data_IF_331729213665
#
_entry.id   IF_331729213665
#
_cell.length_a   1.000
_cell.length_b   1.000
_cell.length_c   1.000
_cell.angle_alpha   90.00
_cell.angle_beta   90.00
_cell.angle_gamma   90.00
#
_symmetry.space_group_name_H-M   'P 1'
#
loop_
_entity.id
_entity.type
_entity.pdbx_description
1 polymer ?
#
# COMPACT_ATOMS: atom_id res chain seq x y z
N UNK A 1 -69.27 -13.28 -32.35
CA UNK A 1 -67.98 -13.69 -31.42
C UNK A 1 -66.78 -13.00 -31.99
N UNK A 2 -66.71 -11.33 -31.63
CA UNK A 2 -65.24 -10.75 -31.73
C UNK A 2 -65.92 -9.93 -30.37
N UNK A 3 -65.21 -9.03 -30.16
CA UNK A 3 -65.04 -7.96 -28.89
C UNK A 3 -64.69 -8.34 -27.62
N UNK A 4 -63.97 -9.49 -27.14
CA UNK A 4 -63.79 -9.69 -25.59
C UNK A 4 -61.89 -10.08 -25.44
N UNK A 5 -61.37 -9.75 -26.67
CA UNK A 5 -59.84 -10.37 -26.81
C UNK A 5 -58.95 -8.89 -26.98
N UNK A 6 -59.00 -7.76 -25.92
CA UNK A 6 -58.35 -6.32 -26.50
C UNK A 6 -58.04 -5.98 -24.99
N UNK A 7 -58.42 -6.79 -23.78
CA UNK A 7 -58.08 -6.23 -22.58
C UNK A 7 -57.19 -6.75 -21.77
N UNK A 8 -56.39 -8.10 -21.91
CA UNK A 8 -55.28 -8.28 -21.72
C UNK A 8 -53.80 -8.21 -22.09
N UNK A 9 -53.59 -7.05 -22.65
CA UNK A 9 -52.46 -6.84 -23.50
C UNK A 9 -52.08 -5.73 -22.66
N UNK A 10 -52.53 -4.72 -21.39
CA UNK A 10 -52.08 -3.74 -20.77
C UNK A 10 -51.47 -3.49 -19.56
N UNK A 11 -50.97 -5.21 -19.00
CA UNK A 11 -50.72 -5.04 -17.77
C UNK A 11 -49.09 -5.29 -17.87
N UNK A 12 -48.55 -5.33 -18.93
CA UNK A 12 -47.12 -5.28 -19.28
C UNK A 12 -45.97 -4.89 -19.43
N UNK A 13 -46.32 -3.31 -19.40
CA UNK A 13 -45.52 -2.42 -19.16
C UNK A 13 -45.52 -2.07 -17.84
N UNK A 14 -45.08 -2.35 -16.66
CA UNK A 14 -44.59 -1.66 -15.46
C UNK A 14 -42.70 -2.10 -15.81
N UNK A 15 -42.21 -1.31 -16.37
CA UNK A 15 -40.72 -1.42 -16.67
C UNK A 15 -40.50 -1.10 -14.58
N UNK A 16 -40.31 -2.18 -14.22
CA UNK A 16 -39.84 -1.73 -12.86
C UNK A 16 -38.39 -1.09 -13.15
N UNK A 17 -38.18 -0.01 -12.75
CA UNK A 17 -36.74 0.61 -12.77
C UNK A 17 -36.21 -0.39 -11.54
N UNK A 18 -35.12 -1.43 -11.99
CA UNK A 18 -34.52 -2.20 -11.08
C UNK A 18 -33.14 -1.72 -10.62
N UNK A 19 -33.75 -1.30 -9.33
CA UNK A 19 -32.22 -0.67 -8.44
C UNK A 19 -31.63 -1.78 -8.86
N UNK A 20 -30.36 -0.89 -8.58
CA UNK A 20 -29.07 -1.95 -9.15
C UNK A 20 -28.64 -2.62 -7.64
N UNK A 21 -28.51 -3.78 -7.58
CA UNK A 21 -27.66 -4.82 -6.11
C UNK A 21 -26.96 -3.85 -5.77
N UNK A 22 -25.92 -3.81 -4.62
CA UNK A 22 -24.83 -3.35 -4.52
C UNK A 22 -23.47 -4.02 -5.47
N UNK A 23 -23.58 -5.36 -5.57
CA UNK A 23 -22.73 -5.75 -6.19
C UNK A 23 -22.40 -5.11 -8.39
N UNK A 24 -23.80 -5.35 -8.74
CA UNK A 24 -24.51 -4.37 -9.84
C UNK A 24 -23.73 -2.95 -10.03
N UNK A 25 -23.59 -2.28 -8.79
CA UNK A 25 -23.57 -0.86 -8.77
C UNK A 25 -22.25 -0.86 -8.65
N UNK A 26 -21.11 -1.84 -7.95
CA UNK A 26 -19.84 -1.57 -8.18
C UNK A 26 -19.09 -2.09 -9.28
N UNK A 27 -19.56 -2.79 -10.25
CA UNK A 27 -19.37 -3.40 -11.53
C UNK A 27 -19.48 -1.89 -12.28
N UNK A 28 -20.82 -0.90 -12.57
CA UNK A 28 -21.43 -0.24 -13.02
C UNK A 28 -20.47 1.29 -12.54
N UNK A 29 -20.05 1.36 -11.73
CA UNK A 29 -19.17 2.85 -11.02
C UNK A 29 -17.58 2.14 -11.60
N UNK A 30 -17.27 1.33 -11.09
CA UNK A 30 -16.15 0.72 -12.05
C UNK A 30 -15.92 0.82 -13.45
N UNK A 31 -17.03 0.49 -14.41
CA UNK A 31 -17.00 0.58 -15.73
C UNK A 31 -16.94 2.02 -15.80
N UNK A 32 -17.58 3.11 -15.06
CA UNK A 32 -17.73 4.35 -15.18
C UNK A 32 -16.45 5.39 -15.02
N UNK A 33 -16.07 4.56 -14.11
CA UNK A 33 -14.26 5.15 -13.55
C UNK A 33 -13.60 4.73 -14.58
N UNK A 34 -13.17 3.31 -15.32
CA UNK A 34 -12.54 3.05 -15.88
C UNK A 34 -12.68 4.29 -17.34
N UNK A 35 -13.99 4.43 -17.65
CA UNK A 35 -14.22 5.00 -19.40
C UNK A 35 -13.72 6.05 -18.79
N UNK A 36 -13.78 7.05 -17.62
CA UNK A 36 -13.19 8.60 -17.41
C UNK A 36 -11.84 8.48 -17.36
N UNK A 37 -11.09 7.51 -16.59
CA UNK A 37 -9.84 7.15 -16.43
C UNK A 37 -9.11 7.31 -17.52
N UNK A 38 -9.52 6.57 -18.59
CA UNK A 38 -8.95 5.97 -19.52
C UNK A 38 -8.96 7.44 -20.66
N UNK A 39 -9.18 8.41 -20.37
CA UNK A 39 -9.53 9.32 -21.18
C UNK A 39 -8.60 10.46 -20.80
N UNK A 40 -7.88 10.51 -19.50
CA UNK A 40 -7.04 11.37 -18.79
C UNK A 40 -6.07 11.21 -18.92
N UNK A 41 -4.99 12.26 -19.36
CA UNK A 41 -3.26 11.54 -18.97
C UNK A 41 -3.30 11.46 -17.23
N UNK A 42 -2.41 9.99 -17.17
CA UNK A 42 -2.58 9.65 -16.00
C UNK A 42 -1.36 9.53 -15.77
N UNK A 43 -0.61 9.98 -14.73
CA UNK A 43 0.94 10.31 -14.39
C UNK A 43 0.91 10.12 -12.53
N UNK A 44 1.81 9.65 -11.84
CA UNK A 44 2.28 9.74 -10.08
C UNK A 44 1.48 10.56 -8.99
N UNK A 45 1.81 11.45 -9.84
CA UNK A 45 1.39 12.68 -9.07
C UNK A 45 -0.37 13.20 -9.40
N UNK A 46 -0.49 13.04 -10.63
CA UNK A 46 -2.02 13.30 -10.65
C UNK A 46 -3.26 12.01 -10.77
N UNK A 47 -2.67 10.52 -9.70
CA UNK A 47 -3.41 9.59 -9.96
C UNK A 47 -4.64 9.49 -9.36
N UNK A 48 -4.03 9.83 -8.24
CA UNK A 48 -5.37 9.63 -6.74
C UNK A 48 -5.99 10.91 -6.92
N UNK A 49 -5.91 12.04 -7.48
CA UNK A 49 -6.68 13.13 -7.33
C UNK A 49 -7.92 12.65 -8.87
N UNK A 50 -6.89 12.12 -10.16
CA UNK A 50 -7.63 11.61 -11.34
C UNK A 50 -9.05 10.51 -10.93
N UNK A 51 -8.64 9.54 -10.35
CA UNK A 51 -9.47 8.43 -9.30
C UNK A 51 -10.03 8.78 -8.42
N UNK A 52 -10.11 9.59 -7.67
CA UNK A 52 -10.81 9.87 -7.28
C UNK A 52 -12.12 10.85 -7.82
N UNK A 53 -11.49 12.10 -8.70
CA UNK A 53 -12.88 13.28 -9.75
C UNK A 53 -13.67 11.67 -10.32
N UNK A 54 -12.83 10.50 -10.97
CA UNK A 54 -13.23 9.40 -12.00
C UNK A 54 -14.71 8.41 -11.23
N UNK A 55 -14.39 8.48 -10.10
CA UNK A 55 -15.18 7.92 -9.03
C UNK A 55 -16.23 9.18 -8.52
N UNK A 56 -16.38 10.03 -8.34
CA UNK A 56 -17.12 11.34 -8.18
C UNK A 56 -18.40 11.27 -9.63
N UNK A 57 -17.82 11.74 -10.26
CA UNK A 57 -18.02 11.13 -11.68
C UNK A 57 -19.35 10.16 -11.45
N UNK A 58 -19.08 8.80 -11.53
CA UNK A 58 -20.02 7.37 -11.10
C UNK A 58 -20.70 7.57 -10.03
N UNK A 59 -20.29 8.42 -9.04
CA UNK A 59 -21.11 8.25 -7.79
C UNK A 59 -22.53 9.56 -8.35
N UNK A 60 -22.12 10.57 -9.24
CA UNK A 60 -23.02 11.57 -9.76
C UNK A 60 -23.92 10.99 -10.46
N UNK A 61 -23.33 9.81 -11.57
CA UNK A 61 -24.42 9.29 -12.82
C UNK A 61 -25.25 8.26 -11.95
N UNK A 62 -25.24 7.54 -10.60
CA UNK A 62 -25.91 6.44 -10.13
C UNK A 62 -26.38 6.79 -8.75
N UNK A 63 -26.12 8.34 -8.44
CA UNK A 63 -26.53 8.49 -6.96
C UNK A 63 -27.76 7.99 -6.02
N UNK A 64 -28.90 7.62 -7.01
CA UNK A 64 -29.91 7.07 -6.26
C UNK A 64 -29.95 5.93 -5.28
N UNK A 65 -29.21 4.86 -6.84
CA UNK A 65 -28.61 3.56 -6.02
C UNK A 65 -27.59 3.55 -5.07
N UNK A 66 -26.56 4.54 -5.18
CA UNK A 66 -25.17 4.90 -4.17
C UNK A 66 -26.15 5.26 -3.20
N UNK A 67 -26.89 6.13 -3.07
CA UNK A 67 -27.27 6.53 -1.76
C UNK A 67 -28.65 5.81 -0.69
N UNK A 68 -29.24 4.60 -1.77
CA UNK A 68 -30.26 3.47 -1.17
C UNK A 68 -28.91 2.54 -0.37
N UNK A 69 -27.69 2.07 -1.06
CA UNK A 69 -26.78 1.50 -0.49
C UNK A 69 -25.65 1.68 0.77
N UNK A 70 -25.30 2.93 0.46
CA UNK A 70 -24.13 3.44 1.19
C UNK A 70 -24.71 4.79 1.99
N UNK A 71 -26.11 5.37 1.62
CA UNK A 71 -26.55 6.76 2.38
C UNK A 71 -26.20 7.95 2.15
N UNK A 72 -27.13 8.89 2.44
CA UNK A 72 -26.82 10.22 1.76
C UNK A 72 -25.88 11.51 2.17
N UNK A 73 -25.15 10.44 3.07
CA UNK A 73 -23.67 11.37 3.37
C UNK A 73 -22.63 10.72 2.92
N UNK A 74 -22.51 9.96 1.72
CA UNK A 74 -21.65 9.11 1.57
C UNK A 74 -20.46 10.13 1.16
N UNK A 75 -20.73 11.22 0.54
CA UNK A 75 -19.17 12.06 0.18
C UNK A 75 -18.73 12.74 1.71
N UNK A 76 -19.56 12.65 2.43
CA UNK A 76 -18.95 13.52 3.80
C UNK A 76 -18.67 12.42 4.61
N UNK A 77 -19.12 11.29 4.90
CA UNK A 77 -18.26 10.02 5.28
C UNK A 77 -17.49 8.97 4.91
N UNK A 78 -16.43 9.02 5.68
CA UNK A 78 -14.93 8.70 5.03
C UNK A 78 -15.06 7.14 5.50
N UNK A 79 -15.87 6.85 6.11
CA UNK A 79 -15.97 5.44 6.04
C UNK A 79 -16.98 4.75 5.34
N UNK A 80 -17.32 5.32 4.84
CA UNK A 80 -18.89 5.06 3.64
C UNK A 80 -17.82 4.68 2.53
N UNK A 81 -17.79 6.06 2.26
CA UNK A 81 -16.74 6.51 0.94
C UNK A 81 -14.99 5.39 0.77
N UNK A 82 -15.04 4.83 2.01
CA UNK A 82 -13.63 4.42 2.00
C UNK A 82 -14.24 2.13 1.59
N UNK A 83 -15.56 2.16 2.07
CA UNK A 83 -16.19 0.97 1.92
C UNK A 83 -16.30 1.15 0.25
N UNK A 84 -17.12 2.08 -0.12
CA UNK A 84 -17.36 2.29 -1.76
C UNK A 84 -16.27 2.01 -2.74
N UNK A 85 -15.64 2.78 -2.09
CA UNK A 85 -14.50 2.92 -2.93
C UNK A 85 -12.66 1.69 -2.89
N UNK A 86 -13.28 0.93 -1.97
CA UNK A 86 -12.76 -0.60 -2.15
C UNK A 86 -13.79 -1.47 -3.00
N UNK A 87 -14.62 -1.36 -2.70
CA UNK A 87 -15.93 -2.34 -3.38
C UNK A 87 -15.37 -1.73 -5.29
N UNK A 88 -15.71 -1.12 -5.30
CA UNK A 88 -15.47 -0.23 -6.90
C UNK A 88 -13.71 -0.55 -7.38
N UNK A 89 -12.75 0.03 -6.80
CA UNK A 89 -11.78 -0.57 -6.92
C UNK A 89 -11.10 -1.84 -7.24
N UNK A 90 -11.50 -2.60 -6.35
CA UNK A 90 -11.60 -4.47 -6.72
C UNK A 90 -12.01 -4.67 -7.84
N UNK A 91 -13.20 -4.07 -8.49
CA UNK A 91 -13.59 -4.44 -9.84
C UNK A 91 -12.90 -4.02 -10.87
N UNK A 92 -12.53 -2.52 -10.78
CA UNK A 92 -11.57 -1.73 -11.37
C UNK A 92 -10.17 -2.29 -11.68
N UNK A 93 -9.72 -3.09 -10.73
CA UNK A 93 -8.41 -3.59 -10.97
C UNK A 93 -8.79 -5.11 -12.00
N UNK A 94 -9.42 -5.80 -11.82
CA UNK A 94 -9.95 -6.32 -12.87
C UNK A 94 -10.36 -6.02 -14.14
N UNK A 95 -10.29 -4.70 -14.41
CA UNK A 95 -11.13 -4.35 -15.59
C UNK A 95 -10.38 -3.48 -16.18
N UNK A 96 -9.89 -2.31 -16.12
CA UNK A 96 -8.52 -1.57 -16.36
C UNK A 96 -7.48 -1.34 -15.41
N UNK A 97 -6.97 -2.83 -15.44
CA UNK A 97 -5.68 -2.85 -14.60
C UNK A 97 -4.46 -1.57 -14.79
N UNK A 98 -4.53 -1.16 -15.69
CA UNK A 98 -3.43 -0.44 -16.44
C UNK A 98 -3.50 1.12 -15.71
N UNK A 99 -4.84 1.43 -15.07
CA UNK A 99 -5.11 2.79 -14.29
C UNK A 99 -4.08 2.33 -13.21
N UNK A 100 -4.08 1.27 -12.36
CA UNK A 100 -3.34 0.97 -11.60
C UNK A 100 -1.94 1.09 -11.33
N UNK A 101 -1.40 1.07 -12.70
CA UNK A 101 -0.22 0.78 -12.84
C UNK A 101 1.31 1.76 -12.15
N UNK A 102 0.86 2.76 -11.56
CA UNK A 102 1.75 3.36 -10.79
C UNK A 102 1.83 3.15 -9.22
N UNK A 103 0.48 2.49 -8.96
CA UNK A 103 0.53 1.82 -7.83
C UNK A 103 1.33 0.52 -7.57
N UNK A 104 1.27 -0.34 -8.89
CA UNK A 104 2.72 -1.45 -8.70
C UNK A 104 3.79 -1.03 -9.03
N UNK A 105 3.89 0.73 -9.70
CA UNK A 105 5.26 1.34 -9.42
C UNK A 105 6.08 1.32 -8.57
N UNK A 106 5.04 2.40 -7.31
CA UNK A 106 5.37 2.02 -5.89
C UNK A 106 5.34 0.43 -5.12
N UNK A 107 5.10 -0.21 -5.54
CA UNK A 107 5.46 -1.60 -5.09
C UNK A 107 7.07 -2.17 -5.49
N UNK A 108 7.52 -1.03 -6.73
CA UNK A 108 8.91 -1.06 -6.77
C UNK A 108 9.84 -0.14 -6.44
N UNK A 109 8.91 0.97 -6.13
CA UNK A 109 9.49 2.17 -5.43
C UNK A 109 9.49 2.86 -3.98
N UNK A 110 9.08 1.79 -3.46
CA UNK A 110 9.55 1.95 -1.64
C UNK A 110 11.18 0.91 -2.44
N UNK A 111 11.92 0.89 -3.48
CA UNK A 111 13.21 1.27 -3.51
C UNK A 111 13.51 2.81 -3.36
N UNK A 112 13.50 3.46 -1.94
CA UNK A 112 14.17 3.65 -1.37
C UNK A 112 15.02 2.44 -0.81
N UNK A 113 15.58 1.88 -1.78
CA UNK A 113 17.10 1.02 -1.56
C UNK A 113 18.22 1.48 -0.78
N UNK A 114 18.18 2.25 0.10
CA UNK A 114 19.03 2.84 0.78
C UNK A 114 20.29 2.08 0.37
N UNK A 115 20.87 2.91 0.14
CA UNK A 115 22.73 2.08 -0.63
C UNK A 115 22.73 1.15 0.44
N UNK A 116 22.93 -0.52 -0.26
CA UNK A 116 23.02 -1.42 1.31
C UNK A 116 24.74 -1.63 0.86
N UNK A 117 25.43 -1.07 1.61
CA UNK A 117 26.86 -1.48 1.92
C UNK A 117 26.88 -2.77 2.79
N UNK A 118 28.09 -3.36 2.76
CA UNK A 118 28.66 -4.39 3.35
C UNK A 118 29.96 -4.07 4.12
N UNK A 119 30.21 -5.00 5.28
CA UNK A 119 31.05 -4.97 6.07
C UNK A 119 31.79 -6.19 6.45
N UNK A 120 32.80 -6.91 6.23
CA UNK A 120 33.24 -7.84 7.02
C UNK A 120 34.10 -7.92 7.87
N UNK A 121 34.13 -8.64 8.95
CA UNK A 121 34.65 -8.37 10.08
C UNK A 121 34.36 -9.20 11.49
N UNK A 122 35.01 -9.02 12.59
CA UNK A 122 34.99 -9.82 13.52
C UNK A 122 34.08 -8.87 14.73
N UNK A 123 33.06 -9.39 15.34
CA UNK A 123 32.15 -9.20 16.77
C UNK A 123 33.34 -8.68 17.63
N UNK A 124 33.14 -7.56 17.89
CA UNK A 124 33.70 -6.71 18.89
C UNK A 124 33.52 -6.35 20.19
N UNK A 125 31.82 -6.41 20.37
CA UNK A 125 31.39 -6.33 21.13
C UNK A 125 29.61 -6.08 20.42
N UNK A 126 28.74 -6.16 21.74
CA UNK A 126 26.91 -6.37 21.35
C UNK A 126 26.73 -6.12 22.96
N UNK A 127 25.63 -4.95 22.85
CA UNK A 127 25.34 -4.37 23.67
C UNK A 127 23.52 -4.67 23.94
N UNK A 128 22.62 -4.34 24.85
CA UNK A 128 21.74 -4.52 24.56
C UNK A 128 21.03 -3.50 25.66
N UNK A 129 20.40 -2.11 25.19
CA UNK A 129 19.83 -0.93 26.16
C UNK A 129 18.47 -1.19 25.38
N UNK A 130 18.28 0.22 24.92
CA UNK A 130 16.71 0.47 24.28
C UNK A 130 16.75 -0.24 22.89
N UNK A 131 17.91 -0.10 22.03
CA UNK A 131 18.16 -0.81 20.96
C UNK A 131 19.24 -2.13 21.13
N UNK A 132 19.06 -2.94 20.45
CA UNK A 132 20.50 -3.80 20.09
C UNK A 132 21.59 -3.33 19.40
N UNK A 133 22.55 -3.07 19.90
CA UNK A 133 23.89 -2.24 19.41
C UNK A 133 25.06 -3.40 19.03
N UNK A 134 25.64 -3.03 18.45
CA UNK A 134 26.87 -4.05 17.78
C UNK A 134 27.98 -3.63 17.16
N UNK A 135 29.40 -3.78 17.47
CA UNK A 135 30.36 -3.25 16.92
C UNK A 135 31.19 -4.39 16.26
N UNK A 136 31.46 -4.50 14.42
CA UNK A 136 32.18 -4.92 13.84
C UNK A 136 33.39 -4.86 13.55
N UNK A 137 35.04 -5.14 14.08
CA UNK A 137 35.96 -4.32 13.58
C UNK A 137 36.55 -5.04 12.05
N UNK A 138 37.06 -4.73 11.52
CA UNK A 138 37.98 -4.93 9.84
C UNK A 138 38.71 -5.38 10.30
N UNK A 139 39.51 -6.43 9.56
CA UNK A 139 40.85 -6.50 9.10
C UNK A 139 41.70 -5.22 9.15
N UNK A 140 41.27 -4.28 8.65
CA UNK A 140 42.13 -2.94 8.67
C UNK A 140 42.38 -2.36 9.57
N UNK A 141 41.50 -3.16 10.95
CA UNK A 141 41.67 -2.17 12.30
C UNK A 141 40.24 -1.18 12.72
N UNK A 142 39.22 -0.99 11.97
CA UNK A 142 38.30 0.22 11.42
C UNK A 142 37.47 -1.05 12.01
N UNK A 143 36.83 0.11 12.98
CA UNK A 143 35.39 -0.39 13.91
C UNK A 143 34.23 0.19 13.23
N UNK A 144 33.16 -0.22 12.93
CA UNK A 144 32.04 0.13 12.16
C UNK A 144 30.83 -0.15 13.85
N UNK A 145 30.14 0.65 14.29
CA UNK A 145 28.98 0.09 15.48
C UNK A 145 27.34 -0.12 14.11
N UNK A 146 26.82 -0.85 14.55
CA UNK A 146 25.62 -0.74 14.35
C UNK A 146 24.72 -0.28 15.02
N UNK A 147 23.24 -0.39 14.68
CA UNK A 147 21.72 -0.89 15.68
C UNK A 147 20.74 -1.69 14.68
N UNK A 148 20.25 -2.66 15.24
CA UNK A 148 19.14 -3.38 14.95
C UNK A 148 17.58 -2.21 15.03
N UNK A 149 17.02 -2.19 14.08
CA UNK A 149 15.62 -1.30 14.41
C UNK A 149 14.67 -1.85 13.38
N UNK A 150 15.08 -2.76 12.74
CA UNK A 150 14.29 -3.47 11.54
C UNK A 150 14.33 -4.90 11.78
N UNK A 151 13.40 -6.03 11.50
CA UNK A 151 13.09 -7.28 11.57
C UNK A 151 13.87 -8.09 10.17
N UNK A 152 14.85 -8.87 9.92
CA UNK A 152 14.90 -9.41 8.49
C UNK A 152 15.59 -11.02 9.02
N UNK A 153 15.35 -11.70 8.07
CA UNK A 153 15.45 -13.54 8.58
C UNK A 153 16.70 -14.06 9.45
N UNK A 154 17.82 -13.17 9.36
CA UNK A 154 18.55 -13.20 10.64
C UNK A 154 19.37 -13.13 11.77
N UNK A 155 17.54 -12.08 11.66
CA UNK A 155 17.83 -10.84 12.83
C UNK A 155 17.92 -12.30 14.15
N UNK A 156 17.13 -13.34 13.97
CA UNK A 156 17.88 -14.56 15.26
C UNK A 156 19.40 -14.32 15.92
N UNK A 157 20.09 -14.35 15.00
CA UNK A 157 21.56 -14.30 15.46
C UNK A 157 21.75 -13.10 16.79
N UNK A 158 20.96 -12.05 16.60
CA UNK A 158 21.30 -11.16 17.68
C UNK A 158 20.25 -11.06 18.54
N UNK A 159 18.95 -11.41 18.69
CA UNK A 159 17.92 -11.66 19.65
C UNK A 159 17.92 -12.26 20.10
N UNK A 160 18.25 -13.71 20.07
CA UNK A 160 18.55 -14.77 20.47
C UNK A 160 20.02 -14.75 21.48
N UNK A 161 20.91 -14.03 20.94
CA UNK A 161 21.86 -13.85 21.20
C UNK A 161 22.91 -15.02 20.72
N UNK A 162 22.65 -15.52 18.94
CA UNK A 162 23.40 -16.88 18.89
C UNK A 162 24.59 -16.33 18.31
N UNK A 163 24.89 -14.79 18.04
CA UNK A 163 26.07 -14.38 17.70
C UNK A 163 27.05 -14.10 18.94
N UNK A 164 28.38 -14.10 18.86
CA UNK A 164 29.02 -14.23 20.26
C UNK A 164 30.29 -12.91 19.17
N UNK A 165 30.68 -12.50 20.39
CA UNK A 165 32.51 -11.80 20.49
C UNK A 165 33.33 -12.85 19.73
N UNK A 166 34.12 -12.10 19.07
CA UNK A 166 34.70 -12.67 18.19
C UNK A 166 34.61 -14.11 16.85
N UNK A 167 33.30 -13.94 17.03
CA UNK A 167 32.56 -14.40 15.53
C UNK A 167 32.73 -13.71 14.40
N UNK A 168 33.51 -14.40 13.40
CA UNK A 168 33.68 -13.34 11.92
C UNK A 168 32.22 -13.72 11.36
N UNK A 169 31.79 -12.60 10.57
CA UNK A 169 30.76 -11.89 10.61
C UNK A 169 30.97 -11.58 8.43
N UNK A 170 30.15 -11.61 7.64
CA UNK A 170 29.03 -10.63 6.90
C UNK A 170 28.22 -9.89 7.08
N UNK A 171 28.35 -8.27 7.36
CA UNK A 171 27.05 -7.52 7.44
C UNK A 171 26.96 -6.72 6.90
N UNK A 172 25.12 -6.81 5.98
CA UNK A 172 24.43 -5.91 4.79
C UNK A 172 24.21 -4.69 6.06
N UNK A 173 24.23 -3.54 5.53
CA UNK A 173 23.54 -2.32 6.52
C UNK A 173 23.27 -1.21 5.76
N UNK A 174 22.34 -0.21 5.87
CA UNK A 174 22.47 0.69 5.33
C UNK A 174 22.37 1.70 6.32
N UNK A 175 21.92 3.42 5.62
CA UNK A 175 22.55 4.50 6.43
C UNK A 175 21.17 5.38 6.48
N UNK A 176 20.76 5.39 7.98
CA UNK A 176 19.53 6.22 8.10
C UNK A 176 19.64 7.40 8.73
N UNK A 177 18.74 8.18 8.72
CA UNK A 177 19.53 9.47 9.97
C UNK A 177 18.66 9.45 10.65
N UNK A 178 18.78 9.74 11.84
CA UNK A 178 18.25 9.55 13.24
C UNK A 178 18.01 10.80 14.32
N UNK A 179 17.32 11.83 14.73
CA UNK A 179 17.05 12.20 15.92
C UNK A 179 17.78 11.74 16.76
N UNK A 180 18.71 11.73 16.89
CA UNK A 180 19.32 11.87 18.58
C UNK A 180 19.14 12.78 19.67
N UNK A 181 18.21 12.42 20.49
CA UNK A 181 17.32 13.38 21.14
C UNK A 181 18.84 13.53 22.43
N UNK A 182 19.89 13.34 22.90
CA UNK A 182 20.64 13.25 23.99
C UNK A 182 22.01 14.30 22.60
N UNK A 183 21.82 14.60 21.37
CA UNK A 183 22.84 15.09 21.09
C UNK A 183 21.84 16.51 20.00
N UNK A 184 20.63 16.70 20.31
CA UNK A 184 19.77 17.47 19.64
C UNK A 184 19.78 17.56 18.31
N UNK A 185 20.41 16.50 17.82
CA UNK A 185 20.26 16.50 16.11
C UNK A 185 20.27 15.30 15.42
N UNK A 186 19.98 15.58 14.16
CA UNK A 186 20.12 14.54 12.68
C UNK A 186 21.54 14.08 13.01
N UNK A 187 21.65 12.51 12.85
CA UNK A 187 23.04 11.80 12.64
C UNK A 187 22.61 10.65 11.73
N UNK A 188 23.43 10.16 10.96
CA UNK A 188 23.44 9.00 10.09
C UNK A 188 24.18 8.03 10.99
N UNK A 189 23.17 6.91 11.40
CA UNK A 189 23.45 5.75 11.95
C UNK A 189 23.27 4.57 10.79
N UNK A 190 23.96 3.34 10.91
CA UNK A 190 24.28 2.01 10.26
C UNK A 190 23.29 1.22 10.85
N UNK A 191 22.13 0.62 10.16
CA UNK A 191 20.96 0.10 10.62
C UNK A 191 21.22 -1.14 9.66
N UNK A 192 21.15 -2.19 10.68
CA UNK A 192 21.47 -3.44 10.06
C UNK A 192 20.66 -4.41 9.50
N UNK A 193 20.60 -4.53 8.01
CA UNK A 193 19.78 -5.36 7.21
C UNK A 193 19.70 -6.94 7.04
N UNK A 194 21.61 -7.37 7.11
CA UNK A 194 21.88 -8.63 6.98
C UNK A 194 22.92 -9.35 8.08
N UNK A 195 22.91 -10.77 8.46
CA UNK A 195 24.01 -10.78 8.94
C UNK A 195 24.15 -12.53 8.59
N UNK A 196 25.70 -12.43 7.89
CA UNK A 196 26.27 -13.94 7.51
C UNK A 196 27.58 -13.99 8.59
N UNK A 197 27.06 -14.96 9.25
CA UNK A 197 28.02 -15.99 10.47
C UNK A 197 28.97 -16.91 9.64
N UNK A 198 30.12 -16.84 9.70
CA UNK A 198 31.32 -17.54 8.73
C UNK A 198 31.47 -19.17 9.95
#
# INVERSE_FOLDING_TARGET
MKKILLLLVLVGNITFAQKLTKEQLSEKLAEKACGCAEKQEITKENFELTIGICLLEGISAYEKDVEKHYGKDIISNDLKMEELGYEVGKKMGLRCPVVFKFMLDDLEEDNDADEQFEVSGKVSEIKSEQFITFIIKEDSGKTNQFILLSNFENAFLLTDKVLKVADAVDVTYYEMELFDAKLGQFISYKIVSDIIKK
#
